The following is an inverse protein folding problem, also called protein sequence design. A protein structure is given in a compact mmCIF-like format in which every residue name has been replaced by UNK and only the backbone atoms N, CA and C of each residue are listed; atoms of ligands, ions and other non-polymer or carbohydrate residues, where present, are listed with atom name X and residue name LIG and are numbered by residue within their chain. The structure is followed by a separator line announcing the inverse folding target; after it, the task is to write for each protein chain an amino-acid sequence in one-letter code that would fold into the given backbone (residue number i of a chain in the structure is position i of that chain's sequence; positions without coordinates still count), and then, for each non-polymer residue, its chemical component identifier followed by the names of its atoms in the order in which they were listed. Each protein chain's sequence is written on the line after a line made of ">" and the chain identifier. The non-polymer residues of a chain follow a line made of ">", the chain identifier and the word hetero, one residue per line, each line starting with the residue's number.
data_IF_130798898069
#
_entry.id   IF_130798898069
#
_cell.length_a   1.000
_cell.length_b   1.000
_cell.length_c   1.000
_cell.angle_alpha   90.00
_cell.angle_beta   90.00
_cell.angle_gamma   90.00
#
_symmetry.space_group_name_H-M   'P 1'
#
loop_
_entity.id
_entity.type
_entity.pdbx_description
1 polymer ?
#
# COMPACT_ATOMS: atom_id res chain seq x y z
N UNK A 1 24.60 -6.77 12.62
CA UNK A 1 22.93 -7.61 13.00
C UNK A 1 23.46 -8.94 11.40
N UNK A 2 23.34 -9.82 11.65
CA UNK A 2 23.43 -11.09 10.19
C UNK A 2 22.08 -10.70 10.06
N UNK A 3 21.62 -11.46 8.45
CA UNK A 3 20.36 -11.32 8.02
C UNK A 3 19.41 -12.49 8.80
N UNK A 4 19.57 -13.71 9.38
CA UNK A 4 19.15 -14.47 9.95
C UNK A 4 19.30 -13.86 11.39
N UNK A 5 19.74 -13.31 12.31
CA UNK A 5 19.61 -12.49 13.68
C UNK A 5 19.03 -11.13 13.35
N UNK A 6 18.45 -10.90 12.36
CA UNK A 6 17.66 -9.36 12.14
C UNK A 6 16.23 -10.10 12.11
N UNK A 7 16.39 -10.82 11.34
CA UNK A 7 14.95 -11.71 10.98
C UNK A 7 14.64 -12.12 12.47
N UNK A 8 15.15 -12.72 12.83
CA UNK A 8 15.09 -13.47 14.58
C UNK A 8 14.44 -12.00 15.36
N UNK A 9 14.95 -11.56 15.22
CA UNK A 9 14.50 -9.68 16.34
C UNK A 9 13.23 -9.69 15.63
N UNK A 10 13.01 -9.29 14.34
CA UNK A 10 11.78 -8.90 13.85
C UNK A 10 10.55 -9.68 13.89
N UNK A 11 10.78 -10.96 14.03
CA UNK A 11 9.79 -12.03 14.62
C UNK A 11 9.65 -11.88 16.01
N UNK A 12 10.47 -11.63 16.80
CA UNK A 12 9.89 -11.23 18.35
C UNK A 12 9.32 -10.21 18.84
N UNK A 13 10.23 -9.07 18.03
CA UNK A 13 9.40 -7.46 18.36
C UNK A 13 7.62 -7.65 17.68
N UNK A 14 7.68 -7.92 16.42
CA UNK A 14 6.14 -7.89 15.46
C UNK A 14 5.36 -8.98 15.10
N UNK A 15 5.76 -10.34 16.12
CA UNK A 15 4.94 -11.79 15.26
C UNK A 15 3.56 -11.06 15.97
N UNK A 16 3.06 -10.52 16.94
CA UNK A 16 2.18 -10.48 17.33
C UNK A 16 1.11 -9.30 17.16
N UNK A 17 1.87 -8.18 15.75
CA UNK A 17 1.03 -7.63 15.39
C UNK A 17 1.06 -7.88 13.81
N UNK A 18 1.01 -8.97 13.14
CA UNK A 18 0.90 -10.12 12.46
C UNK A 18 -0.32 -9.82 11.60
N UNK A 19 -1.25 -9.37 11.14
CA UNK A 19 -2.82 -9.60 10.49
C UNK A 19 -2.99 -10.46 9.60
N UNK A 20 -4.53 -10.95 9.28
CA UNK A 20 -4.22 -11.80 8.11
C UNK A 20 -4.96 -10.97 6.65
N UNK A 21 -4.53 -11.30 5.65
CA UNK A 21 -4.46 -10.51 4.40
C UNK A 21 -6.29 -9.84 4.28
N UNK A 22 -6.66 -9.05 3.97
CA UNK A 22 -7.71 -7.93 3.81
C UNK A 22 -8.14 -7.72 2.58
N UNK A 23 -9.05 -7.20 2.15
CA UNK A 23 -8.98 -6.90 1.01
C UNK A 23 -9.15 -5.16 0.56
N UNK A 24 -8.80 -4.84 -0.15
CA UNK A 24 -8.77 -3.51 -0.20
C UNK A 24 -9.90 -2.51 -0.40
N UNK A 25 -10.72 -2.95 -0.60
CA UNK A 25 -11.76 -2.46 -0.03
C UNK A 25 -12.25 -2.20 1.29
N UNK A 26 -11.88 -3.23 2.55
CA UNK A 26 -11.89 -3.49 3.93
C UNK A 26 -11.09 -2.70 4.38
N UNK A 27 -9.68 -2.34 3.71
CA UNK A 27 -8.37 -1.82 4.13
C UNK A 27 -9.20 -0.11 4.23
N UNK A 28 -9.55 0.46 2.90
CA UNK A 28 -10.09 1.88 2.56
C UNK A 28 -10.93 2.49 3.60
N UNK A 29 -12.23 1.33 3.84
CA UNK A 29 -13.04 1.15 4.52
C UNK A 29 -12.57 1.54 6.17
N UNK A 30 -11.38 0.92 6.38
CA UNK A 30 -10.43 0.94 7.66
C UNK A 30 -10.17 2.76 8.10
N UNK A 31 -9.46 2.72 6.73
CA UNK A 31 -8.94 4.53 6.80
C UNK A 31 -10.03 5.54 6.77
N UNK A 32 -10.93 5.38 6.06
CA UNK A 32 -12.14 6.42 6.11
C UNK A 32 -12.62 6.32 7.42
N UNK A 33 -12.45 5.81 8.27
CA UNK A 33 -12.71 6.04 9.98
C UNK A 33 -11.63 6.43 10.33
N UNK A 34 -10.76 6.72 10.11
CA UNK A 34 -9.11 7.17 10.48
C UNK A 34 -9.27 8.96 9.63
N UNK A 35 -9.02 9.05 8.70
CA UNK A 35 -9.24 9.94 7.34
C UNK A 35 -10.06 10.60 6.73
N UNK A 36 -10.25 11.41 6.29
CA UNK A 36 -11.24 12.18 5.53
C UNK A 36 -10.91 12.12 4.23
N UNK A 37 -11.68 10.66 3.49
CA UNK A 37 -10.97 11.07 1.98
C UNK A 37 -12.54 10.61 1.18
N UNK A 38 -11.64 11.57 0.04
CA UNK A 38 -12.79 12.02 -1.16
C UNK A 38 -11.66 11.34 -2.24
N UNK A 39 -13.38 10.60 -3.31
CA UNK A 39 -12.94 10.00 -4.18
C UNK A 39 -12.61 11.57 -5.41
N UNK A 40 -11.83 10.95 -6.21
CA UNK A 40 -11.36 11.80 -7.02
C UNK A 40 -10.76 11.51 -8.70
N UNK A 41 -11.06 12.18 -9.35
CA UNK A 41 -10.25 12.07 -10.73
C UNK A 41 -8.44 12.69 -10.49
N UNK A 42 -7.98 11.53 -11.25
CA UNK A 42 -6.52 11.92 -11.69
C UNK A 42 -6.43 13.08 -12.64
N UNK A 43 -5.10 13.67 -12.53
CA UNK A 43 -5.04 14.73 -13.46
C UNK A 43 -3.61 13.80 -14.71
N UNK A 44 -3.98 14.56 -15.81
CA UNK A 44 -2.95 13.45 -17.08
C UNK A 44 -1.71 13.16 -16.67
N UNK A 45 -0.94 13.73 -15.91
CA UNK A 45 0.45 13.36 -15.66
C UNK A 45 -0.27 11.84 -13.84
N UNK A 46 -1.12 12.67 -13.34
CA UNK A 46 -0.71 11.13 -12.49
C UNK A 46 -1.64 9.68 -13.27
N UNK A 47 -2.59 9.97 -14.19
CA UNK A 47 -2.83 8.94 -15.06
C UNK A 47 -1.50 8.23 -15.91
N UNK A 48 -0.69 9.21 -16.49
CA UNK A 48 0.53 8.74 -16.93
C UNK A 48 1.66 7.60 -15.83
N UNK A 49 1.77 8.33 -14.91
CA UNK A 49 2.55 7.15 -13.62
C UNK A 49 1.60 6.22 -13.55
N UNK A 50 0.60 6.24 -13.22
CA UNK A 50 -0.75 4.98 -13.13
C UNK A 50 0.13 4.43 -14.00
N UNK A 51 -0.44 4.48 -15.28
CA UNK A 51 -0.29 3.79 -16.74
C UNK A 51 1.50 3.12 -16.37
N UNK A 52 2.10 4.04 -15.85
CA UNK A 52 4.05 3.05 -15.88
C UNK A 52 4.01 2.26 -14.37
N UNK A 53 2.85 2.50 -13.61
CA UNK A 53 2.55 1.86 -12.79
C UNK A 53 2.14 0.48 -12.61
N UNK A 54 1.11 0.27 -13.63
CA UNK A 54 0.85 -0.78 -14.16
C UNK A 54 1.56 -2.06 -15.21
N UNK A 55 2.61 -0.94 -16.10
CA UNK A 55 3.46 -1.44 -17.34
C UNK A 55 4.44 -2.54 -16.02
N UNK A 56 5.37 -1.93 -15.17
CA UNK A 56 5.83 -2.79 -14.41
C UNK A 56 5.41 -3.41 -13.35
N UNK A 57 4.16 -3.67 -12.73
CA UNK A 57 3.93 -4.40 -12.30
C UNK A 57 3.29 -5.69 -13.23
N UNK A 58 2.86 -5.45 -14.25
CA UNK A 58 2.18 -6.22 -15.48
C UNK A 58 4.03 -7.00 -15.67
N UNK A 59 5.10 -6.40 -15.69
CA UNK A 59 6.47 -7.19 -16.05
C UNK A 59 7.16 -7.73 -14.86
N UNK A 60 6.68 -7.87 -14.05
CA UNK A 60 7.19 -8.32 -12.53
C UNK A 60 6.71 -9.57 -12.33
N UNK A 61 4.66 -9.22 -13.12
CA UNK A 61 4.19 -11.00 -12.56
C UNK A 61 3.96 -10.92 -13.71
N UNK A 62 5.08 -11.42 -14.79
CA UNK A 62 4.62 -11.84 -16.71
C UNK A 62 4.77 -13.11 -16.64
N UNK A 63 4.59 -14.13 -15.41
CA UNK A 63 4.47 -15.54 -15.61
C UNK A 63 3.02 -16.01 -14.45
N UNK A 64 2.76 -14.79 -14.21
CA UNK A 64 1.40 -15.09 -13.29
C UNK A 64 -0.02 -14.86 -13.94
N UNK A 65 -1.07 -16.38 -14.39
CA UNK A 65 -2.13 -16.36 -14.81
C UNK A 65 -3.05 -14.98 -14.70
N UNK A 66 -2.40 -14.02 -13.97
CA UNK A 66 -3.47 -12.96 -13.32
C UNK A 66 -3.20 -12.12 -15.27
N UNK A 67 -2.20 -12.24 -15.50
CA UNK A 67 -2.74 -11.12 -16.67
C UNK A 67 -3.66 -11.29 -17.60
N UNK A 68 -4.49 -12.35 -17.95
CA UNK A 68 -5.34 -11.84 -19.12
C UNK A 68 -6.65 -11.12 -18.90
N UNK A 69 -6.23 -10.15 -18.13
CA UNK A 69 -7.50 -8.76 -17.72
C UNK A 69 -7.11 -7.86 -17.66
N UNK A 70 -6.03 -7.52 -17.93
CA UNK A 70 -5.09 -6.17 -17.85
C UNK A 70 -6.16 -5.00 -18.48
N UNK A 71 -6.80 -5.13 -19.45
CA UNK A 71 -7.70 -4.18 -20.17
C UNK A 71 -9.00 -3.86 -19.49
N UNK A 72 -9.69 -4.72 -18.17
CA UNK A 72 -10.41 -4.40 -17.43
C UNK A 72 -10.30 -4.35 -16.37
N UNK A 73 -9.29 -3.69 -15.29
CA UNK A 73 -8.76 -2.76 -14.29
C UNK A 73 -9.48 -1.89 -14.32
N UNK A 74 -10.34 -1.65 -12.96
CA UNK A 74 -10.95 -0.42 -12.38
C UNK A 74 -10.24 0.09 -11.03
N UNK A 75 -9.69 1.60 -11.66
CA UNK A 75 -9.02 2.19 -10.74
C UNK A 75 -9.67 3.06 -9.86
N UNK A 76 -10.11 2.87 -8.64
CA UNK A 76 -10.66 4.34 -8.02
C UNK A 76 -9.42 5.23 -6.92
N UNK A 77 -9.63 6.25 -7.39
CA UNK A 77 -8.40 6.95 -6.53
C UNK A 77 -9.25 8.18 -5.79
N UNK A 78 -8.76 8.60 -4.11
CA UNK A 78 -8.96 8.77 -3.24
C UNK A 78 -8.10 10.01 -3.01
N UNK A 79 -8.48 11.48 -2.69
CA UNK A 79 -7.85 12.31 -2.04
C UNK A 79 -7.83 12.23 -0.76
N UNK A 80 -6.91 12.45 0.06
CA UNK A 80 -6.72 12.93 1.63
C UNK A 80 -7.03 14.42 1.60
N UNK A 81 -7.85 14.26 2.20
CA UNK A 81 -8.35 15.85 2.88
C UNK A 81 -7.16 16.70 3.67
N UNK A 82 -6.57 17.43 3.49
CA UNK A 82 -5.78 18.33 4.53
C UNK A 82 -6.98 18.84 5.34
N UNK A 83 -6.21 18.10 6.78
CA UNK A 83 -7.09 18.52 7.93
C UNK A 83 -5.91 17.98 9.39
N UNK A 84 -6.41 17.73 10.38
CA UNK A 84 -5.41 17.60 11.78
C UNK A 84 -5.80 15.90 11.44
N UNK A 85 -6.43 15.47 11.02
CA UNK A 85 -6.37 13.97 10.72
C UNK A 85 -5.14 13.46 10.16
N UNK A 86 -4.96 14.25 8.97
CA UNK A 86 -3.76 13.83 8.07
C UNK A 86 -2.04 14.81 8.20
N UNK A 87 -2.76 15.39 8.70
CA UNK A 87 -1.44 16.71 9.46
C UNK A 87 -0.12 15.80 9.23
N UNK A 88 -0.10 14.49 10.13
CA UNK A 88 1.30 13.34 9.81
C UNK A 88 1.48 13.15 8.55
N UNK A 89 0.69 12.77 7.63
CA UNK A 89 1.02 12.32 6.14
C UNK A 89 1.96 13.52 5.59
N UNK A 90 0.74 14.61 5.48
CA UNK A 90 0.90 15.84 4.73
C UNK A 90 2.15 16.17 5.48
N UNK A 91 3.12 16.52 6.65
CA UNK A 91 4.28 16.67 7.32
C UNK A 91 5.55 15.98 6.58
N UNK A 92 5.12 14.48 6.63
CA UNK A 92 6.36 13.70 5.88
C UNK A 92 6.70 13.66 4.43
N UNK A 93 5.40 14.14 3.65
CA UNK A 93 5.66 14.37 2.17
C UNK A 93 7.06 15.73 2.26
N UNK A 94 7.43 16.11 2.63
CA UNK A 94 8.78 16.91 2.91
C UNK A 94 8.67 17.94 1.75
N UNK A 95 7.64 17.97 0.94
CA UNK A 95 7.23 18.99 -0.59
C UNK A 95 6.68 20.17 0.26
N UNK A 96 7.27 21.17 -0.46
CA UNK A 96 6.40 22.93 -0.23
C UNK A 96 5.84 23.33 -1.30
N UNK A 97 5.44 22.84 -2.41
CA UNK A 97 4.89 23.29 -2.99
C UNK A 97 3.41 24.24 -3.18
N UNK A 98 2.75 23.57 -2.00
CA UNK A 98 1.47 24.05 -1.57
C UNK A 98 0.12 23.55 -2.59
N UNK A 99 0.72 22.73 -3.65
CA UNK A 99 -0.32 22.06 -4.52
C UNK A 99 -0.14 20.36 -4.37
N UNK A 100 0.58 20.33 -3.40
CA UNK A 100 0.72 18.69 -3.60
C UNK A 100 -0.85 18.41 -2.28
N UNK A 101 -1.15 17.09 -3.02
CA UNK A 101 -2.56 16.50 -3.30
C UNK A 101 -1.78 14.93 -2.27
N UNK A 102 -2.21 14.12 -1.50
CA UNK A 102 -2.13 13.13 -1.34
C UNK A 102 -3.00 11.86 -1.55
N UNK A 103 -2.36 11.01 -2.70
CA UNK A 103 -3.63 9.94 -3.29
C UNK A 103 -3.57 8.65 -2.88
N UNK A 104 -4.48 8.02 -2.56
CA UNK A 104 -4.69 6.77 -2.75
C UNK A 104 -5.29 6.20 -3.72
N UNK A 105 -4.81 5.17 -4.58
CA UNK A 105 -5.45 4.48 -5.62
C UNK A 105 -6.05 3.17 -5.20
N UNK A 106 -6.72 2.11 -5.33
CA UNK A 106 -6.74 1.05 -5.33
C UNK A 106 -7.44 0.80 -6.53
N UNK A 107 -6.77 -0.95 -7.03
CA UNK A 107 -7.67 -1.91 -7.66
C UNK A 107 -8.40 -3.24 -7.04
N UNK A 108 -9.31 -3.17 -7.17
CA UNK A 108 -10.56 -4.36 -6.09
C UNK A 108 -10.02 -5.89 -7.36
N UNK A 109 -9.75 -5.98 -8.02
CA UNK A 109 -9.37 -7.28 -9.23
C UNK A 109 -8.29 -8.03 -9.20
N UNK A 110 -7.39 -7.14 -8.86
CA UNK A 110 -5.42 -7.40 -8.37
C UNK A 110 -6.02 -6.80 -6.53
N UNK A 111 -6.96 -6.82 -6.30
CA UNK A 111 -6.64 -6.52 -4.96
C UNK A 111 -5.31 -5.43 -3.83
N UNK A 112 -5.40 -4.42 -5.09
CA UNK A 112 -4.14 -3.36 -4.91
C UNK A 112 -4.26 -2.22 -4.69
N UNK A 113 -3.42 -1.52 -3.55
CA UNK A 113 -3.73 -0.39 -2.97
C UNK A 113 -2.24 0.03 -3.54
N UNK A 114 -2.04 1.02 -3.60
CA UNK A 114 -0.81 2.15 -3.51
C UNK A 114 -1.33 3.87 -3.12
N UNK A 115 0.02 4.53 -2.21
CA UNK A 115 -0.17 5.79 -2.02
C UNK A 115 0.72 6.91 -2.96
N UNK A 116 0.97 7.95 -3.25
CA UNK A 116 2.09 9.10 -3.46
C UNK A 116 2.97 9.29 -2.39
N UNK A 117 2.38 8.66 -0.97
CA UNK A 117 2.90 9.13 0.36
C UNK A 117 3.00 7.70 0.95
N UNK A 118 4.65 7.77 0.81
CA UNK A 118 5.56 6.43 1.51
C UNK A 118 4.80 6.38 3.12
N UNK A 119 4.77 6.66 4.03
CA UNK A 119 4.33 6.65 4.98
C UNK A 119 2.78 6.30 5.29
N UNK A 120 1.72 6.55 4.71
CA UNK A 120 0.77 6.41 4.40
C UNK A 120 0.43 4.69 3.53
N UNK A 121 1.54 4.68 2.48
CA UNK A 121 1.66 3.42 2.14
C UNK A 121 1.60 2.27 2.71
N UNK A 122 2.63 2.37 3.47
CA UNK A 122 3.29 1.53 4.60
C UNK A 122 2.40 1.21 5.91
N UNK A 123 1.53 2.05 6.16
CA UNK A 123 0.56 2.21 7.31
C UNK A 123 -0.54 1.43 6.50
N UNK A 124 -0.86 1.40 4.93
CA UNK A 124 -2.23 1.01 4.21
C UNK A 124 -1.76 -1.24 4.10
N UNK A 125 -0.51 -1.14 3.51
CA UNK A 125 0.49 -2.08 3.86
C UNK A 125 -0.06 -3.04 4.80
N UNK A 126 0.49 -2.18 6.39
CA UNK A 126 0.52 -3.23 7.58
C UNK A 126 -1.33 -3.28 8.07
N UNK A 127 -2.38 -2.28 7.33
CA UNK A 127 -3.47 -2.93 7.56
C UNK A 127 -3.99 -3.59 6.69
N UNK A 128 -3.72 -3.75 5.59
CA UNK A 128 -4.08 -4.98 4.60
C UNK A 128 -3.44 -6.45 5.25
N UNK A 129 -2.40 -6.37 5.62
CA UNK A 129 -1.97 -7.53 6.18
C UNK A 129 -1.08 -8.47 5.21
N UNK A 130 -0.71 -9.95 5.54
CA UNK A 130 -0.29 -10.51 4.47
C UNK A 130 -0.84 -12.21 4.20
N UNK A 131 -0.82 -12.74 3.79
CA UNK A 131 -1.66 -14.23 3.33
C UNK A 131 -0.60 -15.00 4.56
N UNK A 132 -1.65 -15.93 5.27
CA UNK A 132 -0.98 -16.48 6.37
C UNK A 132 -0.07 -17.53 5.70
N UNK A 133 -0.22 -17.98 4.50
CA UNK A 133 0.55 -19.42 3.83
C UNK A 133 2.18 -18.67 3.52
N UNK A 134 2.32 -17.49 3.84
CA UNK A 134 3.62 -16.90 3.71
C UNK A 134 4.39 -16.60 5.29
N UNK A 135 3.50 -16.62 5.75
CA UNK A 135 3.49 -17.12 7.69
C UNK A 135 4.36 -18.46 7.83
N UNK A 136 3.37 -18.90 7.73
CA UNK A 136 3.36 -20.72 8.02
C UNK A 136 4.68 -20.93 7.38
N UNK A 137 5.16 -20.62 5.87
CA UNK A 137 6.09 -21.45 4.97
C UNK A 137 7.13 -19.99 5.50
N UNK A 138 7.34 -19.24 5.95
CA UNK A 138 8.11 -18.57 6.74
C UNK A 138 9.12 -17.89 5.22
N UNK A 139 8.38 -17.15 4.21
CA UNK A 139 8.75 -16.69 2.76
C UNK A 139 9.72 -15.04 3.12
N UNK A 140 10.27 -14.68 1.85
CA UNK A 140 10.54 -13.63 1.75
C UNK A 140 9.45 -12.66 2.10
N UNK A 141 8.30 -12.71 1.46
CA UNK A 141 7.10 -11.96 1.40
C UNK A 141 6.87 -11.94 3.26
N UNK A 142 7.54 -12.65 3.90
CA UNK A 142 6.84 -12.83 5.70
C UNK A 142 8.05 -11.94 6.38
N UNK A 143 8.88 -11.99 5.90
CA UNK A 143 10.47 -11.21 6.29
C UNK A 143 10.04 -9.26 6.00
N UNK A 144 9.30 -9.09 4.37
CA UNK A 144 9.49 -7.76 3.66
C UNK A 144 8.12 -7.15 4.78
N UNK A 145 6.70 -7.90 5.22
CA UNK A 145 6.10 -7.32 5.94
C UNK A 145 6.38 -7.06 7.06
N UNK A 146 7.47 -8.24 8.02
CA UNK A 146 7.67 -7.42 9.10
C UNK A 146 8.62 -6.26 9.46
N UNK A 147 9.43 -6.11 7.86
CA UNK A 147 10.56 -4.56 8.35
C UNK A 147 9.44 -3.42 7.78
N UNK A 148 7.88 -3.75 7.30
CA UNK A 148 7.17 -2.67 7.72
C UNK A 148 7.23 -2.10 8.96
N UNK A 149 7.21 -2.21 10.02
CA UNK A 149 7.13 -2.39 10.93
C UNK A 149 8.08 -1.93 12.22
N UNK A 150 9.04 -1.92 11.58
CA UNK A 150 10.87 -1.49 11.98
C UNK A 150 11.25 -0.16 11.48
N UNK A 151 10.07 0.71 10.89
CA UNK A 151 10.06 2.06 10.43
C UNK A 151 10.12 3.39 11.29
#
# INVERSE_FOLDING_TARGET
>A
MDHDEYKAYLEQQYSHKIRPLQSVNDVISAFQKKLDLVETELSESEIIFLKMTILNYTHAHKNDTIISNLDNLNFISYEVVKNEKSDYYYNHMKINTGNERILVIIESQLNEITSNCEELKVDMLIERGIDTSHVKQDTPNFFAYLMLFDN
#
